data_IF_750533302694
#
_entry.id   IF_750533302694
#
_cell.length_a   1.000
_cell.length_b   1.000
_cell.length_c   1.000
_cell.angle_alpha   90.00
_cell.angle_beta   90.00
_cell.angle_gamma   90.00
#
_symmetry.space_group_name_H-M   'P 1'
#
loop_
_entity.id
_entity.type
_entity.pdbx_description
1 polymer ?
#
# COMPACT_ATOMS: atom_id res chain seq x y z
N UNK A 1 -21.35 -21.46 -4.28
CA UNK A 1 -22.20 -21.68 -5.41
C UNK A 1 -21.58 -22.56 -6.51
N UNK A 2 -22.28 -23.47 -7.58
CA UNK A 2 -21.97 -24.83 -8.17
C UNK A 2 -21.84 -23.99 -9.30
N UNK A 3 -21.21 -25.40 -9.83
CA UNK A 3 -20.32 -25.11 -11.55
C UNK A 3 -22.05 -24.45 -12.11
N UNK A 4 -22.93 -25.45 -12.64
CA UNK A 4 -24.28 -25.63 -13.17
C UNK A 4 -25.10 -23.61 -12.64
N UNK A 5 -25.34 -23.08 -11.39
CA UNK A 5 -25.11 -22.09 -11.10
C UNK A 5 -24.35 -21.03 -11.30
N UNK A 6 -23.40 -21.31 -11.64
CA UNK A 6 -22.30 -19.92 -12.39
C UNK A 6 -22.56 -19.87 -13.66
N UNK A 7 -22.32 -20.85 -14.31
CA UNK A 7 -22.76 -20.68 -15.56
C UNK A 7 -23.97 -20.26 -16.78
N UNK A 8 -24.78 -20.51 -15.35
CA UNK A 8 -26.62 -20.12 -16.20
C UNK A 8 -26.81 -18.47 -15.71
N UNK A 9 -25.86 -18.57 -14.77
CA UNK A 9 -25.73 -16.73 -14.71
C UNK A 9 -24.92 -15.78 -15.83
N UNK A 10 -23.81 -16.59 -16.05
CA UNK A 10 -22.94 -15.76 -16.91
C UNK A 10 -23.82 -15.68 -18.26
N UNK A 11 -24.48 -16.85 -18.97
CA UNK A 11 -25.20 -16.77 -19.98
C UNK A 11 -26.21 -15.96 -20.06
N UNK A 12 -26.82 -15.37 -18.82
CA UNK A 12 -28.25 -14.80 -18.89
C UNK A 12 -27.70 -13.43 -18.72
N UNK A 13 -25.97 -12.48 -18.62
CA UNK A 13 -25.86 -11.74 -18.29
C UNK A 13 -26.65 -11.07 -16.64
N UNK A 14 -27.10 -12.19 -16.30
CA UNK A 14 -27.81 -11.62 -14.93
C UNK A 14 -26.59 -11.26 -13.58
N UNK A 15 -25.11 -11.35 -13.91
CA UNK A 15 -24.06 -11.40 -13.02
C UNK A 15 -24.05 -9.63 -12.75
N UNK A 16 -24.82 -8.55 -12.81
CA UNK A 16 -25.03 -7.89 -12.16
C UNK A 16 -26.32 -7.77 -11.17
N UNK A 17 -26.65 -8.87 -11.13
CA UNK A 17 -28.26 -8.60 -10.15
C UNK A 17 -28.30 -10.08 -9.33
N UNK A 18 -27.86 -11.10 -9.58
CA UNK A 18 -27.43 -11.93 -8.72
C UNK A 18 -26.30 -12.45 -7.77
N UNK A 19 -26.73 -12.24 -6.17
CA UNK A 19 -25.57 -12.08 -5.13
C UNK A 19 -23.87 -11.70 -5.79
N UNK A 20 -23.89 -10.33 -4.84
CA UNK A 20 -22.15 -9.27 -5.12
C UNK A 20 -22.44 -9.26 -6.79
N UNK A 21 -22.89 -8.17 -7.01
CA UNK A 21 -22.29 -8.12 -8.45
C UNK A 21 -21.21 -8.33 -8.56
N UNK A 22 -20.69 -8.36 -9.76
CA UNK A 22 -19.16 -9.28 -9.85
C UNK A 22 -18.00 -8.06 -9.24
N UNK A 23 -18.53 -6.73 -9.28
CA UNK A 23 -17.59 -5.56 -8.90
C UNK A 23 -17.11 -5.85 -7.40
N UNK A 24 -17.69 -6.81 -6.22
CA UNK A 24 -17.65 -7.04 -5.14
C UNK A 24 -16.29 -8.76 -5.18
N UNK A 25 -16.33 -9.47 -6.46
CA UNK A 25 -15.79 -10.34 -6.19
C UNK A 25 -13.78 -9.93 -5.95
N UNK A 26 -13.54 -8.88 -6.32
CA UNK A 26 -12.44 -7.76 -6.43
C UNK A 26 -12.42 -7.56 -4.43
N UNK A 27 -13.45 -7.56 -3.52
CA UNK A 27 -13.53 -7.15 -2.54
C UNK A 27 -13.23 -8.62 -1.52
N UNK A 28 -13.90 -9.83 -2.33
CA UNK A 28 -14.12 -11.53 -1.44
C UNK A 28 -12.81 -12.12 -1.33
N UNK A 29 -10.99 -11.80 -2.05
CA UNK A 29 -10.08 -12.27 -0.86
C UNK A 29 -9.73 -11.35 0.19
N UNK A 30 -10.01 -9.86 0.38
CA UNK A 30 -9.46 -9.47 1.20
C UNK A 30 -10.16 -9.58 2.60
N UNK A 31 -11.64 -10.14 2.07
CA UNK A 31 -12.52 -10.55 3.08
C UNK A 31 -12.25 -11.78 3.41
N UNK A 32 -12.05 -12.82 2.92
CA UNK A 32 -11.43 -14.27 3.42
C UNK A 32 -9.80 -13.81 4.27
N UNK A 33 -9.30 -12.87 3.63
CA UNK A 33 -7.64 -12.63 4.44
C UNK A 33 -8.32 -12.05 5.84
N UNK A 34 -8.85 -11.10 6.13
CA UNK A 34 -9.13 -10.65 7.02
C UNK A 34 -9.48 -11.75 8.50
N UNK A 35 -10.35 -12.91 7.74
CA UNK A 35 -10.89 -13.49 8.68
C UNK A 35 -9.41 -14.61 9.12
N UNK A 36 -8.50 -14.92 8.37
CA UNK A 36 -7.24 -15.55 8.45
C UNK A 36 -6.20 -14.77 9.24
N UNK A 37 -6.41 -13.69 9.69
CA UNK A 37 -5.36 -12.87 10.44
C UNK A 37 -5.15 -13.08 11.52
N UNK A 38 -6.02 -13.65 12.07
CA UNK A 38 -6.15 -14.76 13.34
C UNK A 38 -4.95 -16.06 13.79
N UNK A 39 -4.75 -16.30 12.68
CA UNK A 39 -3.25 -17.26 12.21
C UNK A 39 -2.20 -16.59 12.69
N UNK A 40 -1.69 -15.48 12.74
CA UNK A 40 -1.36 -14.81 12.72
C UNK A 40 -1.10 -13.72 14.25
N UNK A 41 -2.70 -12.69 14.47
CA UNK A 41 -2.12 -12.45 15.16
C UNK A 41 -3.24 -12.64 16.62
N UNK A 42 -3.29 -12.64 17.89
CA UNK A 42 -4.36 -13.28 18.74
C UNK A 42 -5.67 -12.29 18.82
N UNK A 43 -4.79 -10.73 18.56
CA UNK A 43 -5.57 -9.53 18.49
C UNK A 43 -6.26 -9.38 17.42
N UNK A 44 -7.57 -9.31 16.61
CA UNK A 44 -8.08 -9.66 15.29
C UNK A 44 -9.38 -8.85 15.43
N UNK A 45 -10.16 -8.66 14.66
CA UNK A 45 -11.73 -7.93 14.31
C UNK A 45 -12.23 -8.83 14.60
N UNK A 46 -13.38 -8.76 15.83
CA UNK A 46 -14.59 -9.68 15.92
C UNK A 46 -15.34 -9.36 14.83
N UNK A 47 -15.54 -8.47 13.97
CA UNK A 47 -16.39 -8.31 13.04
C UNK A 47 -15.71 -7.41 12.16
N UNK A 48 -15.92 -7.45 10.55
CA UNK A 48 -15.69 -6.23 9.49
C UNK A 48 -16.89 -6.40 8.80
N UNK A 49 -17.02 -4.83 8.65
CA UNK A 49 -18.39 -4.56 7.63
C UNK A 49 -17.87 -4.00 6.30
N UNK A 50 -18.21 -4.44 5.25
CA UNK A 50 -17.59 -3.65 4.07
C UNK A 50 -19.05 -3.32 3.62
N UNK A 51 -19.31 -1.84 3.29
CA UNK A 51 -20.45 -0.99 2.77
C UNK A 51 -19.78 -0.45 1.79
N UNK A 52 -20.65 -0.74 0.41
CA UNK A 52 -20.25 -0.72 -1.12
C UNK A 52 -21.06 0.04 -1.57
N UNK A 53 -21.22 1.11 -2.01
CA UNK A 53 -22.05 1.59 -2.79
C UNK A 53 -22.19 2.19 -4.33
N UNK A 54 -22.38 2.47 -4.57
CA UNK A 54 -21.86 3.02 -6.44
C UNK A 54 -20.48 3.92 -6.45
N UNK A 55 -20.35 5.07 -5.27
CA UNK A 55 -19.01 5.64 -5.21
C UNK A 55 -18.34 5.07 -4.57
N UNK A 56 -18.36 4.51 -3.49
CA UNK A 56 -17.21 4.65 -2.58
C UNK A 56 -17.45 3.11 -1.60
N UNK A 57 -16.30 2.49 -1.48
CA UNK A 57 -16.16 1.16 -0.84
C UNK A 57 -15.58 2.06 1.03
N UNK A 58 -16.83 1.46 1.93
CA UNK A 58 -16.13 1.93 3.23
C UNK A 58 -16.01 0.31 4.28
N UNK A 59 -14.81 0.24 4.63
CA UNK A 59 -14.93 -0.60 5.72
C UNK A 59 -15.24 -0.40 7.35
N UNK A 60 -16.00 -0.62 7.98
CA UNK A 60 -16.64 -0.54 9.25
C UNK A 60 -16.21 -1.60 10.13
N UNK A 61 -15.06 -1.09 11.31
CA UNK A 61 -14.91 -1.87 12.47
C UNK A 61 -14.76 -0.88 13.72
N UNK A 62 -14.17 -1.68 14.41
CA UNK A 62 -14.23 -1.42 15.86
C UNK A 62 -12.76 -0.79 16.17
N UNK A 63 -12.41 0.63 16.18
CA UNK A 63 -10.83 1.09 15.92
C UNK A 63 -10.33 0.42 17.36
N UNK A 64 -10.53 0.64 18.59
CA UNK A 64 -10.25 -0.32 19.53
C UNK A 64 -9.45 -1.91 19.71
N UNK A 65 -9.95 -2.40 18.52
CA UNK A 65 -9.44 -3.74 17.94
C UNK A 65 -8.37 -3.19 17.08
N UNK A 66 -7.84 -2.60 16.37
CA UNK A 66 -7.05 -1.84 15.09
C UNK A 66 -5.83 -1.54 16.61
N UNK A 67 -6.23 -0.81 17.68
CA UNK A 67 -5.07 -0.27 18.74
C UNK A 67 -4.86 -1.42 19.09
N UNK A 68 -5.32 -2.74 19.58
CA UNK A 68 -4.86 -3.80 19.78
C UNK A 68 -3.67 -4.65 19.26
N UNK A 69 -4.12 -4.95 17.95
CA UNK A 69 -3.62 -5.34 16.79
C UNK A 69 -1.70 -4.75 16.73
N UNK A 70 -1.89 -3.54 16.68
CA UNK A 70 -0.59 -2.76 16.67
C UNK A 70 -0.20 -3.06 17.77
N UNK A 71 -0.20 -2.31 18.77
CA UNK A 71 0.01 -2.70 20.04
C UNK A 71 0.68 -4.27 20.59
N UNK A 72 0.03 -5.50 19.45
CA UNK A 72 0.24 -6.41 19.70
C UNK A 72 2.00 -6.65 18.57
N UNK A 73 1.76 -6.19 17.43
CA UNK A 73 2.70 -5.79 16.37
C UNK A 73 4.19 -5.26 16.96
N UNK A 74 4.23 -4.28 17.53
CA UNK A 74 5.32 -3.41 18.23
C UNK A 74 6.00 -4.59 19.64
N UNK A 75 4.77 -4.98 20.33
CA UNK A 75 5.26 -5.82 21.23
C UNK A 75 5.97 -7.01 21.18
N UNK A 76 5.90 -7.64 20.24
CA UNK A 76 6.23 -9.14 19.78
C UNK A 76 7.25 -8.95 18.57
N UNK A 77 8.02 -7.85 18.45
CA UNK A 77 8.79 -7.64 16.71
C UNK A 77 9.41 -9.30 16.45
N UNK A 78 9.79 -10.24 17.45
CA UNK A 78 10.27 -11.10 17.05
C UNK A 78 9.08 -11.83 16.03
N UNK A 79 7.67 -12.18 16.69
CA UNK A 79 6.46 -12.67 15.92
C UNK A 79 6.39 -11.99 14.88
N UNK A 80 6.52 -10.51 14.11
CA UNK A 80 6.13 -9.92 13.44
C UNK A 80 7.43 -10.47 12.42
N UNK A 81 8.45 -10.20 12.82
CA UNK A 81 9.96 -10.71 11.68
C UNK A 81 9.54 -12.24 11.26
N UNK A 82 8.75 -12.85 11.94
CA UNK A 82 9.00 -14.19 11.44
C UNK A 82 7.25 -14.04 10.39
N UNK A 83 6.08 -13.41 10.61
CA UNK A 83 5.33 -13.06 9.79
C UNK A 83 5.33 -12.50 8.40
N UNK A 84 6.52 -11.59 8.49
CA UNK A 84 7.12 -10.57 7.34
C UNK A 84 8.03 -11.93 6.58
N UNK A 85 8.96 -12.45 7.38
CA UNK A 85 9.99 -13.71 6.48
C UNK A 85 8.64 -15.04 5.82
N UNK A 86 7.36 -14.64 6.37
CA UNK A 86 6.49 -15.96 5.91
C UNK A 86 5.72 -15.30 4.76
N UNK A 87 5.33 -14.17 4.49
CA UNK A 87 5.01 -13.23 3.73
C UNK A 87 5.56 -13.39 2.10
N UNK A 88 6.95 -12.83 2.52
CA UNK A 88 7.84 -12.80 1.17
C UNK A 88 7.98 -13.94 0.59
N UNK A 89 7.49 -15.31 1.33
CA UNK A 89 7.76 -16.63 0.62
C UNK A 89 6.54 -16.68 -0.26
N UNK A 90 5.78 -16.43 0.64
CA UNK A 90 3.94 -16.52 0.20
C UNK A 90 3.81 -15.58 -1.44
N UNK A 91 4.26 -14.42 -1.31
CA UNK A 91 4.43 -13.26 -2.36
C UNK A 91 5.27 -14.13 -3.17
N UNK A 92 6.63 -14.52 -3.59
CA UNK A 92 7.37 -15.18 -4.02
C UNK A 92 6.58 -16.38 -5.10
N UNK A 93 6.12 -17.46 -4.16
CA UNK A 93 5.00 -18.45 -4.66
C UNK A 93 3.91 -17.67 -5.17
N UNK A 94 3.44 -16.52 -5.09
CA UNK A 94 2.28 -15.97 -5.85
C UNK A 94 2.78 -15.53 -7.56
N UNK A 95 3.88 -14.79 -7.05
CA UNK A 95 4.17 -14.35 -8.55
C UNK A 95 4.73 -15.47 -9.56
N UNK A 96 5.06 -16.45 -8.98
CA UNK A 96 5.61 -18.05 -9.60
C UNK A 96 4.28 -18.20 -10.47
N UNK A 97 3.18 -18.04 -9.66
CA UNK A 97 2.05 -18.70 -9.78
C UNK A 97 1.12 -17.75 -11.21
N UNK A 98 1.52 -16.65 -11.13
CA UNK A 98 0.61 -15.92 -11.75
C UNK A 98 1.75 -15.43 -13.44
N UNK A 99 2.95 -15.68 -13.22
CA UNK A 99 4.26 -15.82 -14.31
C UNK A 99 3.63 -17.24 -15.15
N UNK A 100 3.09 -18.83 -14.23
CA UNK A 100 2.59 -19.68 -15.08
C UNK A 100 1.40 -19.39 -15.69
N UNK A 101 0.31 -18.68 -15.50
CA UNK A 101 -0.56 -18.19 -16.09
C UNK A 101 -0.43 -17.51 -17.26
N UNK A 102 -0.42 -18.40 -18.56
CA UNK A 102 -0.41 -17.86 -20.05
C UNK A 102 -1.54 -17.99 -20.96
N UNK A 103 -1.72 -17.25 -22.00
CA UNK A 103 -3.34 -17.82 -22.93
C UNK A 103 -4.48 -18.30 -21.97
N UNK A 104 -5.12 -17.42 -21.18
CA UNK A 104 -6.34 -17.45 -20.80
C UNK A 104 -7.37 -18.20 -21.30
N UNK A 105 -7.11 -17.37 -22.85
CA UNK A 105 -8.32 -17.38 -24.06
C UNK A 105 -8.41 -18.83 -24.18
N UNK A 106 -7.29 -19.12 -24.31
CA UNK A 106 -7.25 -20.91 -24.43
C UNK A 106 -7.86 -22.23 -23.24
N UNK A 107 -8.34 -21.25 -22.17
CA UNK A 107 -8.87 -22.41 -21.17
C UNK A 107 -10.03 -22.19 -21.81
N UNK A 108 -10.35 -23.70 -21.35
CA UNK A 108 -12.10 -24.21 -21.31
C UNK A 108 -12.71 -23.76 -19.83
N UNK A 109 -13.43 -23.50 -19.78
CA UNK A 109 -14.42 -22.96 -18.84
C UNK A 109 -13.73 -23.57 -17.48
N UNK A 110 -13.58 -24.90 -17.36
CA UNK A 110 -13.37 -25.76 -16.14
C UNK A 110 -12.35 -25.33 -16.02
N UNK A 111 -11.34 -25.74 -16.81
CA UNK A 111 -10.08 -25.40 -16.81
C UNK A 111 -9.34 -24.15 -16.37
N UNK A 112 -10.68 -22.75 -16.99
CA UNK A 112 -10.71 -21.38 -16.07
C UNK A 112 -10.60 -21.45 -14.40
N UNK A 113 -11.92 -22.10 -14.16
CA UNK A 113 -12.39 -21.78 -13.30
C UNK A 113 -11.36 -22.94 -12.04
N UNK A 114 -10.72 -23.32 -12.20
CA UNK A 114 -9.47 -24.35 -11.78
C UNK A 114 -8.57 -23.34 -11.51
N UNK A 115 -8.13 -23.12 -12.44
CA UNK A 115 -6.88 -21.51 -12.22
C UNK A 115 -7.25 -20.46 -11.53
N UNK A 116 -8.87 -20.05 -11.44
CA UNK A 116 -9.32 -18.66 -10.58
C UNK A 116 -9.34 -19.25 -9.52
N UNK A 117 -9.86 -20.83 -8.81
CA UNK A 117 -9.89 -21.06 -7.50
C UNK A 117 -8.38 -21.05 -6.74
N UNK A 118 -7.39 -21.80 -7.30
CA UNK A 118 -5.97 -21.19 -7.49
C UNK A 118 -5.16 -20.47 -6.72
N UNK A 119 -5.55 -18.87 -8.10
CA UNK A 119 -5.27 -17.65 -8.23
C UNK A 119 -5.92 -17.38 -6.72
N UNK A 120 -7.36 -17.47 -6.67
CA UNK A 120 -8.07 -16.96 -5.61
C UNK A 120 -7.58 -17.91 -4.25
N UNK A 121 -7.24 -18.84 -4.15
CA UNK A 121 -6.91 -18.96 -2.67
C UNK A 121 -5.85 -18.74 -2.34
N UNK A 122 -4.68 -18.64 -3.49
CA UNK A 122 -3.39 -17.94 -3.07
C UNK A 122 -3.20 -16.30 -2.81
N UNK A 123 -4.15 -16.00 -3.37
CA UNK A 123 -3.69 -14.45 -2.48
C UNK A 123 -4.71 -13.96 -1.35
N UNK A 124 -5.50 -15.32 -1.32
CA UNK A 124 -5.96 -14.88 0.14
C UNK A 124 -4.90 -15.21 1.08
N UNK A 125 -4.21 -16.38 0.99
CA UNK A 125 -3.14 -16.21 1.83
C UNK A 125 -1.96 -15.59 1.70
N UNK A 126 -1.62 -14.89 0.61
CA UNK A 126 -0.94 -13.87 0.67
C UNK A 126 -0.94 -12.68 0.99
N UNK A 127 -2.45 -12.47 1.11
CA UNK A 127 -2.85 -11.02 2.10
C UNK A 127 -2.84 -10.76 3.44
N UNK A 128 -3.86 -12.29 3.55
CA UNK A 128 -3.87 -12.07 5.36
C UNK A 128 -2.66 -12.12 6.29
N UNK A 129 -1.59 -11.82 5.81
CA UNK A 129 0.01 -11.56 6.93
C UNK A 129 -0.17 -10.28 6.40
N UNK A 130 0.04 -9.51 5.68
CA UNK A 130 -0.58 -7.59 5.26
C UNK A 130 -1.74 -7.09 5.79
N UNK A 131 -2.68 -7.66 5.67
CA UNK A 131 -4.02 -6.86 5.90
C UNK A 131 -3.68 -7.00 7.83
N UNK A 132 -3.29 -7.87 8.44
CA UNK A 132 -2.89 -7.38 9.80
C UNK A 132 -2.09 -5.98 10.26
N UNK A 133 -1.54 -5.26 8.78
CA UNK A 133 -0.71 -4.56 9.27
C UNK A 133 -1.10 -3.10 8.80
N UNK A 134 -2.33 -2.83 7.77
CA UNK A 134 -3.10 -2.11 7.35
C UNK A 134 -3.97 -1.31 8.12
N UNK A 135 -3.84 -1.39 9.63
CA UNK A 135 -4.42 -0.72 10.54
C UNK A 135 -3.73 0.30 11.33
N UNK A 136 -2.57 0.56 10.50
CA UNK A 136 -1.98 1.60 11.28
C UNK A 136 -1.62 3.22 11.09
N UNK A 137 -2.21 3.25 9.88
CA UNK A 137 -2.25 5.06 9.31
C UNK A 137 -3.70 5.14 10.39
N UNK A 138 -4.64 4.98 11.13
CA UNK A 138 -5.38 5.27 12.11
C UNK A 138 -4.88 5.70 13.20
N UNK A 139 -3.99 4.61 13.29
CA UNK A 139 -2.87 4.36 15.11
C UNK A 139 -1.67 5.73 15.09
N UNK A 140 -1.30 5.99 13.77
CA UNK A 140 -0.27 6.69 13.78
C UNK A 140 -1.09 8.80 13.81
N UNK A 141 -1.68 8.74 13.68
CA UNK A 141 -2.82 9.93 13.19
C UNK A 141 -3.57 10.00 14.44
N UNK A 142 -4.60 9.04 15.06
CA UNK A 142 -5.08 9.23 16.23
C UNK A 142 -4.52 8.89 17.37
N UNK A 143 -3.98 8.19 17.86
CA UNK A 143 -3.32 8.12 18.97
C UNK A 143 -1.67 8.03 19.27
N UNK A 144 -1.04 7.75 18.23
CA UNK A 144 0.84 7.75 18.26
C UNK A 144 1.18 9.59 18.38
N UNK A 145 0.31 10.04 17.24
CA UNK A 145 0.80 12.12 17.43
C UNK A 145 0.11 12.22 18.78
N UNK A 146 -0.84 12.11 19.65
CA UNK A 146 -1.19 12.75 20.59
C UNK A 146 -0.49 12.40 21.53
N UNK A 147 0.28 10.75 21.86
CA UNK A 147 0.71 10.83 22.67
C UNK A 147 2.31 11.46 22.71
N UNK A 148 2.42 11.68 21.71
CA UNK A 148 3.84 12.47 21.59
C UNK A 148 3.50 13.66 21.41
N UNK A 149 2.42 14.56 21.33
CA UNK A 149 2.25 15.66 21.85
C UNK A 149 2.02 16.13 23.28
N UNK A 150 0.90 15.01 23.99
CA UNK A 150 1.13 15.15 25.17
C UNK A 150 2.87 14.92 26.07
N UNK A 151 3.39 14.12 25.74
CA UNK A 151 4.49 13.64 25.87
C UNK A 151 5.44 14.94 25.66
N UNK A 152 5.59 15.88 23.87
CA UNK A 152 6.46 17.35 23.90
C UNK A 152 5.71 18.23 24.94
N UNK A 153 4.25 18.08 25.02
CA UNK A 153 3.56 19.43 26.10
C UNK A 153 4.61 18.98 27.50
N UNK A 154 4.84 18.44 28.05
CA UNK A 154 5.71 18.19 29.15
C UNK A 154 7.37 18.98 29.08
N UNK A 155 7.53 18.93 27.68
CA UNK A 155 8.74 19.79 27.94
C UNK A 155 8.79 20.60 26.66
N UNK A 156 8.05 21.55 27.43
CA UNK A 156 7.48 23.12 27.19
C UNK A 156 7.75 23.42 25.59
N UNK A 157 7.40 22.09 24.81
CA UNK A 157 7.55 22.39 23.25
C UNK A 157 6.88 22.38 22.52
N UNK A 158 6.31 23.91 22.04
CA UNK A 158 5.28 24.02 20.91
C UNK A 158 5.10 23.35 20.17
N UNK A 159 3.33 22.85 20.04
CA UNK A 159 2.35 21.83 18.89
C UNK A 159 3.28 22.10 17.73
N UNK A 160 3.22 23.06 17.09
CA UNK A 160 4.21 22.98 16.09
C UNK A 160 5.07 22.80 15.53
N UNK A 161 5.91 22.93 16.55
CA UNK A 161 7.66 22.20 16.36
C UNK A 161 7.12 20.78 16.96
N UNK A 162 6.43 20.05 17.85
CA UNK A 162 6.39 18.71 17.88
C UNK A 162 5.83 18.15 16.77
N UNK A 163 4.91 19.12 16.03
CA UNK A 163 4.31 18.35 14.39
C UNK A 163 5.17 18.47 13.41
N UNK A 164 6.38 18.89 13.60
CA UNK A 164 7.52 19.19 12.47
C UNK A 164 8.26 18.00 12.92
N UNK A 165 8.67 17.38 14.56
CA UNK A 165 9.28 16.37 14.65
C UNK A 165 9.21 14.88 14.44
N UNK A 166 7.86 14.88 14.69
CA UNK A 166 6.98 13.98 14.41
C UNK A 166 6.69 13.31 12.53
N UNK A 167 6.73 14.44 12.42
CA UNK A 167 6.59 14.35 10.67
C UNK A 167 8.08 13.64 10.67
N UNK A 168 9.41 14.70 11.08
CA UNK A 168 10.25 14.09 10.66
C UNK A 168 10.86 12.53 11.37
N UNK A 169 9.85 12.17 12.60
CA UNK A 169 10.25 10.78 13.11
C UNK A 169 9.87 9.92 12.34
N UNK A 170 8.32 10.12 11.53
CA UNK A 170 8.03 9.13 10.51
C UNK A 170 8.17 8.99 9.31
N UNK A 171 9.43 9.91 9.06
CA UNK A 171 9.97 9.79 7.45
C UNK A 171 10.73 8.44 7.83
N UNK A 172 10.15 7.76 6.38
CA UNK A 172 11.37 6.32 6.40
C UNK A 172 13.11 6.81 6.56
N UNK A 173 13.74 6.20 7.11
CA UNK A 173 15.24 6.42 7.20
C UNK A 173 15.92 5.40 5.73
N UNK A 174 15.15 4.66 4.87
CA UNK A 174 15.52 3.69 4.07
C UNK A 174 14.44 4.06 2.64
N UNK A 175 15.52 3.48 1.60
CA UNK A 175 14.53 4.31 0.30
C UNK A 175 13.23 3.88 -0.10
N UNK A 176 12.15 4.45 0.63
CA UNK A 176 10.90 3.50 0.30
C UNK A 176 10.34 3.97 -1.49
N UNK A 177 9.84 3.26 -1.42
CA UNK A 177 9.19 2.90 -3.04
C UNK A 177 8.72 4.70 -3.38
N UNK A 178 7.75 5.21 -2.45
CA UNK A 178 7.39 5.96 -2.61
C UNK A 178 8.62 7.16 -3.23
N UNK A 179 9.70 7.21 -2.18
CA UNK A 179 10.92 7.66 -2.09
C UNK A 179 11.43 7.90 -3.54
N UNK A 180 11.51 6.51 -4.09
CA UNK A 180 12.67 6.15 -5.15
C UNK A 180 11.81 6.57 -6.59
N UNK A 181 10.33 6.28 -6.76
CA UNK A 181 9.63 7.06 -7.75
C UNK A 181 9.72 9.21 -7.79
N UNK A 182 9.36 9.52 -6.71
CA UNK A 182 9.37 10.89 -6.40
C UNK A 182 10.81 11.31 -6.84
N UNK A 183 11.50 10.37 -6.62
CA UNK A 183 13.38 11.04 -6.69
C UNK A 183 13.45 10.46 -8.91
N UNK A 184 12.47 9.47 -9.10
CA UNK A 184 12.35 9.17 -10.29
C UNK A 184 11.57 10.51 -11.45
N UNK A 185 10.57 10.84 -10.51
CA UNK A 185 9.39 12.02 -11.50
C UNK A 185 11.06 12.91 -11.62
N UNK A 186 11.51 13.43 -10.09
CA UNK A 186 12.29 14.74 -10.34
C UNK A 186 13.42 14.69 -10.95
N UNK A 187 14.14 13.33 -11.77
CA UNK A 187 15.15 13.58 -12.24
C UNK A 187 14.52 13.39 -14.00
N UNK A 188 13.51 13.14 -13.98
CA UNK A 188 12.53 13.25 -15.48
C UNK A 188 11.94 14.44 -15.76
N UNK A 189 11.77 15.32 -14.88
CA UNK A 189 11.99 16.56 -14.63
C UNK A 189 12.71 17.36 -14.79
N UNK A 190 14.21 17.33 -14.69
CA UNK A 190 15.54 17.59 -15.15
C UNK A 190 15.64 17.31 -16.60
N UNK A 191 15.27 16.20 -16.62
CA UNK A 191 15.59 15.96 -18.09
C UNK A 191 14.55 16.72 -19.41
N UNK A 192 13.42 16.36 -18.86
CA UNK A 192 12.36 17.49 -19.83
C UNK A 192 12.88 18.89 -19.60
N UNK A 193 13.35 19.41 -18.67
CA UNK A 193 13.83 21.08 -18.61
C UNK A 193 15.00 20.83 -20.21
N UNK A 194 15.97 20.05 -20.02
CA UNK A 194 16.79 20.31 -20.49
C UNK A 194 16.81 19.40 -21.99
N UNK A 195 15.33 19.11 -22.33
CA UNK A 195 15.38 18.78 -23.59
C UNK A 195 15.88 17.53 -24.11
N UNK A 196 16.05 16.51 -22.92
CA UNK A 196 17.27 15.22 -23.47
C UNK A 196 16.16 14.37 -24.42
N UNK A 197 16.97 13.94 -25.57
CA UNK A 197 16.66 13.40 -26.62
C UNK A 197 16.47 11.95 -26.21
N UNK A 198 16.40 11.21 -25.21
CA UNK A 198 15.75 9.89 -24.47
C UNK A 198 14.91 10.17 -23.32
N UNK A 199 13.94 10.83 -22.94
CA UNK A 199 13.49 11.59 -22.11
C UNK A 199 11.81 10.31 -22.01
N UNK A 200 11.14 10.67 -23.73
CA UNK A 200 10.31 9.89 -23.76
C UNK A 200 10.69 8.46 -23.18
N UNK A 201 11.50 7.34 -23.73
CA UNK A 201 12.20 6.25 -23.52
C UNK A 201 12.16 6.33 -21.66
N UNK A 202 12.87 7.09 -21.39
CA UNK A 202 12.75 6.96 -19.37
C UNK A 202 11.76 7.56 -18.79
N UNK A 203 11.33 7.95 -19.41
CA UNK A 203 9.32 8.07 -19.21
C UNK A 203 8.21 6.88 -19.32
N UNK A 204 8.70 6.20 -20.01
CA UNK A 204 7.91 4.61 -20.45
C UNK A 204 8.70 3.88 -19.24
N UNK A 205 9.83 3.49 -19.12
CA UNK A 205 10.68 2.60 -17.97
C UNK A 205 10.34 3.43 -16.84
N UNK A 206 10.09 4.36 -16.63
CA UNK A 206 9.27 4.64 -15.25
C UNK A 206 8.12 4.28 -14.68
N UNK A 207 7.42 4.49 -15.69
CA UNK A 207 5.62 4.00 -15.60
C UNK A 207 5.78 2.52 -15.65
N UNK A 208 6.31 1.39 -16.09
CA UNK A 208 6.65 0.24 -16.22
C UNK A 208 7.14 -0.13 -14.62
N UNK A 209 8.13 0.86 -14.24
CA UNK A 209 8.76 0.48 -13.45
C UNK A 209 8.32 0.52 -11.92
N UNK A 210 7.22 1.36 -11.82
CA UNK A 210 6.29 2.22 -10.38
C UNK A 210 5.10 1.18 -10.64
N UNK A 211 4.47 1.29 -12.06
CA UNK A 211 3.40 0.65 -12.04
C UNK A 211 2.41 1.03 -11.09
N UNK A 212 1.79 2.33 -11.15
CA UNK A 212 0.83 2.48 -10.36
C UNK A 212 -0.83 2.57 -10.31
N UNK A 213 -1.26 1.89 -9.53
CA UNK A 213 -2.24 1.31 -9.85
C UNK A 213 -3.64 2.73 -8.81
N UNK A 214 -4.32 3.10 -9.51
CA UNK A 214 -5.63 4.15 -8.92
C UNK A 214 -6.29 3.52 -8.47
N UNK A 215 -7.09 2.76 -7.38
CA UNK A 215 -7.54 1.98 -6.25
C UNK A 215 -8.57 2.47 -6.09
N UNK A 216 -10.05 2.75 -6.39
CA UNK A 216 -11.09 3.59 -5.75
C UNK A 216 -11.86 2.58 -5.04
N UNK A 217 -11.49 0.88 -5.09
CA UNK A 217 -12.16 -0.36 -4.74
C UNK A 217 -13.59 -0.04 -5.12
N UNK A 218 -13.54 0.63 -6.18
CA UNK A 218 -14.67 0.10 -7.79
C UNK A 218 -13.91 0.04 -9.11
N UNK A 219 -13.07 1.11 -9.22
CA UNK A 219 -12.27 1.39 -10.39
C UNK A 219 -10.74 1.04 -10.25
N UNK A 220 -10.50 0.39 -10.61
CA UNK A 220 -8.70 -0.04 -10.89
C UNK A 220 -8.16 0.55 -12.31
N UNK A 221 -7.36 1.72 -12.16
CA UNK A 221 -6.98 2.24 -13.04
C UNK A 221 -5.17 2.49 -13.47
N UNK A 222 -4.57 1.89 -14.15
CA UNK A 222 -3.51 1.67 -14.09
C UNK A 222 -3.03 3.17 -14.68
N UNK A 223 -2.37 3.80 -13.61
CA UNK A 223 -1.82 4.93 -14.47
C UNK A 223 -0.42 4.77 -15.59
N UNK A 224 -0.69 5.57 -16.61
CA UNK A 224 -0.28 5.39 -17.62
C UNK A 224 1.09 6.47 -17.92
N UNK A 225 1.82 6.72 -18.98
CA UNK A 225 2.45 7.70 -19.90
C UNK A 225 2.28 8.73 -19.19
N UNK A 226 1.13 9.29 -19.96
CA UNK A 226 0.81 10.92 -19.86
C UNK A 226 0.50 11.19 -18.52
N UNK A 227 -0.33 10.45 -17.49
CA UNK A 227 -0.28 10.90 -15.69
C UNK A 227 1.04 11.76 -15.30
N UNK A 228 1.96 10.27 -15.33
CA UNK A 228 3.34 10.42 -14.63
C UNK A 228 3.94 12.11 -16.01
N UNK A 229 3.78 12.16 -17.16
CA UNK A 229 4.09 12.85 -17.89
C UNK A 229 3.37 14.46 -17.33
N UNK A 230 2.37 14.95 -16.97
CA UNK A 230 1.70 15.79 -16.52
C UNK A 230 2.02 16.20 -15.19
N UNK A 231 2.02 15.11 -14.05
CA UNK A 231 3.21 14.78 -13.00
C UNK A 231 4.81 15.88 -13.18
N UNK A 232 5.72 15.45 -14.54
CA UNK A 232 6.59 15.98 -14.83
C UNK A 232 6.57 16.99 -14.90
N UNK A 233 5.74 17.60 -15.82
CA UNK A 233 5.50 19.26 -16.41
C UNK A 233 5.42 19.96 -15.34
N UNK A 234 4.38 19.73 -14.16
CA UNK A 234 4.31 20.02 -12.96
C UNK A 234 5.16 20.15 -12.16
N UNK A 235 6.28 19.19 -12.24
CA UNK A 235 7.60 19.65 -10.84
C UNK A 235 8.62 20.23 -12.37
N UNK A 236 8.44 20.12 -13.10
CA UNK A 236 9.27 21.30 -14.08
C UNK A 236 9.10 22.60 -14.29
N UNK A 237 7.66 23.26 -13.53
CA UNK A 237 7.64 23.99 -13.10
C UNK A 237 9.07 24.49 -12.04
N UNK A 238 9.32 24.07 -10.99
CA UNK A 238 10.40 24.88 -10.66
C UNK A 238 11.36 25.17 -11.21
N UNK A 239 12.67 25.64 -10.80
CA UNK A 239 13.70 25.92 -11.38
C UNK A 239 14.67 24.64 -10.98
N UNK A 240 15.51 24.44 -12.00
CA UNK A 240 16.46 23.66 -12.06
C UNK A 240 17.32 23.17 -10.38
N UNK A 241 17.91 24.64 -9.95
CA UNK A 241 18.47 24.66 -8.71
C UNK A 241 17.05 23.70 -7.94
N UNK A 242 16.27 24.22 -7.38
CA UNK A 242 15.29 24.05 -6.47
C UNK A 242 14.90 22.39 -6.74
N UNK A 243 14.65 21.86 -8.04
CA UNK A 243 14.20 20.43 -8.40
C UNK A 243 15.80 19.74 -7.78
N UNK A 244 16.67 20.11 -8.27
CA UNK A 244 18.59 19.92 -7.79
C UNK A 244 18.77 19.25 -5.87
N UNK A 245 18.16 20.37 -5.65
CA UNK A 245 18.00 20.59 -3.89
C UNK A 245 16.91 19.48 -3.01
N UNK A 246 16.00 19.57 -4.08
CA UNK A 246 14.87 18.19 -3.35
C UNK A 246 15.22 17.17 -3.81
N UNK A 247 15.74 16.75 -4.89
CA UNK A 247 16.29 15.50 -5.21
C UNK A 247 17.25 14.88 -4.38
N UNK A 248 18.12 16.05 -3.71
CA UNK A 248 19.19 15.42 -2.99
C UNK A 248 18.44 15.51 -1.61
N UNK A 249 17.85 15.80 -1.16
CA UNK A 249 17.03 15.75 -0.29
C UNK A 249 16.28 14.61 0.33
N UNK A 250 15.49 14.52 -1.23
CA UNK A 250 14.75 12.96 -0.76
C UNK A 250 15.80 11.65 -0.89
N UNK A 251 16.61 11.98 -1.56
CA UNK A 251 18.09 11.26 -1.29
C UNK A 251 19.30 10.47 -0.69
N UNK A 252 19.51 11.71 -0.17
CA UNK A 252 20.48 11.93 1.61
C UNK A 252 19.86 10.97 2.61
N UNK A 253 19.51 9.95 2.44
CA UNK A 253 19.52 8.85 3.46
C UNK A 253 20.29 9.68 5.39
N UNK A 254 21.74 9.57 4.86
CA UNK A 254 22.39 9.30 6.09
C UNK A 254 21.83 11.06 6.64
N UNK A 255 21.51 11.76 6.31
CA UNK A 255 20.73 13.26 6.63
C UNK A 255 19.70 12.66 7.18
N UNK A 256 19.07 12.13 6.94
CA UNK A 256 17.59 11.53 7.33
C UNK A 256 17.66 10.99 9.11
N UNK A 257 18.74 9.44 8.35
CA UNK A 257 19.41 9.05 10.05
C UNK A 257 19.77 9.64 11.08
N UNK A 258 20.63 10.77 10.98
CA UNK A 258 21.50 12.04 11.48
C UNK A 258 20.15 12.37 12.32
N UNK A 259 19.04 12.98 11.28
CA UNK A 259 18.11 13.64 12.37
C UNK A 259 17.37 13.13 12.84
N UNK A 260 17.40 11.55 12.12
CA UNK A 260 16.41 10.95 13.79
C UNK A 260 17.30 10.58 15.04
N UNK A 261 18.49 10.17 14.89
CA UNK A 261 19.29 10.33 16.23
C UNK A 261 19.45 11.45 16.44
N UNK A 262 19.47 12.80 16.42
CA UNK A 262 19.45 13.96 16.69
C UNK A 262 18.09 14.37 17.71
N UNK A 263 16.93 13.62 16.97
CA UNK A 263 15.66 13.94 17.42
C UNK A 263 15.27 12.80 18.64
N UNK A 264 15.68 11.79 18.98
CA UNK A 264 16.06 10.65 19.71
C UNK A 264 16.34 11.11 20.95
N UNK A 265 17.31 11.38 20.67
CA UNK A 265 18.52 12.33 22.00
C UNK A 265 17.81 13.58 22.32
N UNK A 266 17.42 14.39 21.50
CA UNK A 266 16.39 16.06 22.03
C UNK A 266 15.55 15.48 22.56
N UNK A 267 14.86 14.71 22.31
CA UNK A 267 13.86 14.43 22.72
C UNK A 267 13.89 13.46 23.94
N UNK A 268 14.70 12.31 24.31
CA UNK A 268 14.85 11.81 25.47
C UNK A 268 14.02 10.46 25.25
N UNK A 269 14.26 9.88 23.69
CA UNK A 269 13.32 8.89 23.22
C UNK A 269 14.19 7.72 23.24
N UNK A 270 13.53 6.26 23.91
CA UNK A 270 13.87 5.09 23.91
C UNK A 270 14.50 4.86 22.84
N UNK A 271 15.69 4.30 22.45
CA UNK A 271 15.99 3.59 21.02
C UNK A 271 15.40 2.15 20.75
#
# INVERSE_FOLDING_TARGET
MNFSQALRLAKTKVWTTASAPAVYQYCQPFIQGFSLMKRYYKNTHDFVFLTLDNTYGCQLTKEQNNFKIIKELYQDHKKSKVVIKMWEKLRNSFYIYCQGINNLKDFSDKKLFEKYQEFFNLFVELWAPALSVDVMGTYTETELLNKFFAYTDSKDISKNIAASYFTELCRPAYNSFLLQEHASVLKLSLSYKHKENDFEERLKKHQQNYFWVENSYRDIKVLNENYFLEKVKEESNKTISQIDKELKEVTDLNKIKQRHTELFKKLNLPE
#
